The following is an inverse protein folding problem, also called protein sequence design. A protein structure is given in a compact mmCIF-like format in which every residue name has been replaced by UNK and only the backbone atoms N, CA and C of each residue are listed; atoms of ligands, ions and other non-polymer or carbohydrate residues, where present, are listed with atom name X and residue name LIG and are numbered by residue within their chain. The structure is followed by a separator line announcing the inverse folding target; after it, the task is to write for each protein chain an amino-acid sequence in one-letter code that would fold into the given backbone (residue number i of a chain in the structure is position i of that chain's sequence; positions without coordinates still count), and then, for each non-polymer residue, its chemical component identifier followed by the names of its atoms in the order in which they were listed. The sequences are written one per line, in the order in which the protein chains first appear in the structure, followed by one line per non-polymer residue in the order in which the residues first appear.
data_IF_109299669663
#
_entry.id   IF_109299669663
#
_cell.length_a   1.000
_cell.length_b   1.000
_cell.length_c   1.000
_cell.angle_alpha   90.00
_cell.angle_beta   90.00
_cell.angle_gamma   90.00
#
_symmetry.space_group_name_H-M   'P 1'
#
loop_
_entity.id
_entity.type
_entity.pdbx_description
1 polymer ?
#
# COMPACT_ATOMS: atom_id res chain seq x y z
N UNK A 1 -4.14 17.19 -8.70
CA UNK A 1 -5.20 17.15 -9.04
C UNK A 1 -6.57 16.89 -8.09
N UNK A 2 -7.39 16.53 -7.50
CA UNK A 2 -8.32 16.16 -6.48
C UNK A 2 -8.54 15.39 -5.75
N UNK A 3 -7.85 14.12 -7.07
CA UNK A 3 -7.28 12.63 -6.81
C UNK A 3 -6.07 12.85 -5.61
N UNK A 4 -5.06 13.00 -5.95
CA UNK A 4 -4.03 13.36 -5.32
C UNK A 4 -4.52 14.53 -3.72
N UNK A 5 -5.51 15.16 -3.41
CA UNK A 5 -6.00 15.83 -2.48
C UNK A 5 -6.39 14.72 -1.59
N UNK A 6 -7.70 13.98 -2.29
CA UNK A 6 -7.74 13.15 -1.61
C UNK A 6 -7.18 11.74 -1.19
N UNK A 7 -6.42 12.12 -1.99
CA UNK A 7 -4.95 10.18 -1.91
C UNK A 7 -4.19 11.10 -0.41
N UNK A 8 -3.99 12.00 -0.12
CA UNK A 8 -2.65 13.12 0.92
C UNK A 8 -3.81 12.79 2.22
N UNK A 9 -5.01 13.30 2.04
CA UNK A 9 -6.12 13.09 3.25
C UNK A 9 -6.48 11.59 3.66
N UNK A 10 -6.28 10.73 2.75
CA UNK A 10 -5.99 9.19 3.54
C UNK A 10 -5.19 9.00 4.33
N UNK A 11 -3.76 9.54 3.84
CA UNK A 11 -2.80 9.31 4.41
C UNK A 11 -2.68 10.52 6.05
N UNK A 12 -3.09 11.02 5.72
CA UNK A 12 -3.97 11.78 7.05
C UNK A 12 -4.68 11.13 8.39
N UNK A 13 -5.73 10.34 7.44
CA UNK A 13 -6.83 9.79 8.15
C UNK A 13 -5.70 8.49 8.63
N UNK A 14 -4.75 7.94 8.24
CA UNK A 14 -3.97 6.87 8.92
C UNK A 14 -4.14 5.76 7.97
N UNK A 15 -4.50 5.51 6.53
CA UNK A 15 -4.19 4.81 5.65
C UNK A 15 -3.25 4.60 4.81
N UNK A 16 -2.42 3.35 4.85
CA UNK A 16 -1.49 2.99 3.84
C UNK A 16 -1.92 2.98 2.43
N UNK A 17 -0.81 2.92 1.55
CA UNK A 17 -0.93 2.73 0.39
C UNK A 17 -1.41 1.22 0.21
N UNK A 18 -2.39 0.89 -0.99
CA UNK A 18 -3.19 -0.64 -0.64
C UNK A 18 -2.05 -1.76 -0.68
N UNK A 19 -1.24 -1.19 -1.87
CA UNK A 19 -0.09 -2.42 -2.35
C UNK A 19 0.73 -2.95 -1.06
N UNK A 20 0.48 -2.41 -0.11
CA UNK A 20 1.68 -2.39 0.97
C UNK A 20 0.55 -3.59 1.97
N UNK A 21 -0.76 -3.50 2.03
CA UNK A 21 -1.28 -4.71 2.62
C UNK A 21 -0.67 -6.08 2.88
N UNK A 22 -0.56 -6.53 4.49
CA UNK A 22 0.14 -7.90 4.41
C UNK A 22 -0.48 -8.93 3.43
N UNK A 23 -1.41 -8.82 2.84
CA UNK A 23 -2.14 -9.88 2.10
C UNK A 23 -1.74 -9.74 0.49
N UNK A 24 -1.46 -8.15 0.15
CA UNK A 24 -1.28 -7.90 -1.23
C UNK A 24 -0.25 -9.02 -2.62
N UNK A 25 0.19 -10.14 -1.76
CA UNK A 25 0.75 -11.08 -2.37
C UNK A 25 -0.34 -11.82 -3.26
N UNK A 26 -1.62 -11.81 -2.49
CA UNK A 26 -2.60 -12.90 -3.46
C UNK A 26 -3.39 -12.58 -4.29
N UNK A 27 -2.96 -10.96 -4.38
CA UNK A 27 -4.06 -10.43 -5.73
C UNK A 27 -2.42 -9.24 -6.37
N UNK A 28 -1.45 -9.27 -6.17
CA UNK A 28 -0.28 -8.15 -7.08
C UNK A 28 0.68 -8.86 -6.91
N UNK A 29 1.43 -9.20 -7.83
CA UNK A 29 2.99 -9.54 -8.09
C UNK A 29 3.60 -7.96 -7.88
N UNK A 30 4.81 -8.15 -6.63
CA UNK A 30 5.91 -6.79 -7.39
C UNK A 30 6.65 -7.02 -8.09
N UNK A 31 6.73 -6.87 -9.57
CA UNK A 31 8.03 -7.07 -9.91
C UNK A 31 9.46 -6.11 -9.87
N UNK A 32 10.55 -6.73 -8.45
CA UNK A 32 11.22 -6.16 -7.87
C UNK A 32 12.39 -5.69 -8.51
N UNK A 33 13.05 -6.41 -10.08
CA UNK A 33 13.99 -6.08 -10.85
C UNK A 33 13.53 -4.73 -11.85
N UNK A 34 12.19 -4.32 -11.62
CA UNK A 34 11.63 -3.28 -12.57
C UNK A 34 11.92 -1.89 -11.44
N UNK A 35 11.98 -2.04 -10.19
CA UNK A 35 11.96 -0.87 -9.18
C UNK A 35 13.24 -0.02 -9.94
N UNK A 36 13.11 1.20 -9.34
CA UNK A 36 14.21 2.41 -9.69
C UNK A 36 14.85 1.96 -8.68
N UNK A 37 16.14 2.16 -8.77
CA UNK A 37 17.23 1.38 -7.58
C UNK A 37 16.81 2.58 -6.52
N UNK A 38 16.90 2.28 -5.12
CA UNK A 38 16.59 3.12 -3.97
C UNK A 38 15.33 2.96 -3.61
N UNK A 39 14.40 2.37 -4.74
CA UNK A 39 13.04 2.84 -4.40
C UNK A 39 12.21 1.71 -3.83
N UNK A 40 12.94 0.34 -3.42
CA UNK A 40 12.13 -0.67 -3.10
C UNK A 40 11.35 -0.67 -1.63
N UNK A 41 11.22 0.37 -0.75
CA UNK A 41 10.93 0.47 0.38
C UNK A 41 9.62 1.09 -0.23
N UNK A 42 9.25 1.42 -1.10
CA UNK A 42 7.40 1.94 -1.65
C UNK A 42 7.17 0.83 -1.48
N UNK A 43 7.43 -0.32 -2.03
CA UNK A 43 6.35 -1.66 -2.06
C UNK A 43 6.66 -2.14 -1.05
N UNK A 44 7.43 -2.16 0.22
CA UNK A 44 7.22 -3.21 1.77
C UNK A 44 5.67 -2.97 1.91
N UNK A 45 5.80 -4.61 2.70
CA UNK A 45 4.12 -4.46 3.41
C UNK A 45 4.66 -3.97 4.58
N UNK A 46 3.62 -3.61 5.39
CA UNK A 46 2.80 -3.91 6.76
C UNK A 46 2.80 -4.90 7.33
N UNK A 47 2.91 -4.98 8.72
CA UNK A 47 2.42 -6.23 9.48
C UNK A 47 0.96 -5.79 9.76
N UNK A 48 0.30 -7.04 10.29
CA UNK A 48 -1.01 -7.11 10.71
C UNK A 48 -1.07 -6.29 12.03
N UNK A 49 -0.33 -5.89 12.63
CA UNK A 49 -0.02 -4.82 14.09
C UNK A 49 -0.13 -3.70 13.78
N UNK A 50 0.29 -3.16 12.19
CA UNK A 50 0.04 -2.04 11.79
C UNK A 50 -1.16 -1.45 10.69
N UNK A 51 -1.98 -2.69 10.16
CA UNK A 51 -2.75 -2.30 9.04
C UNK A 51 -3.98 -3.03 9.72
N UNK A 52 -4.86 -2.56 9.68
CA UNK A 52 -5.92 -3.58 9.79
C UNK A 52 -7.41 -3.39 8.51
N UNK A 53 -7.21 -4.22 7.70
CA UNK A 53 -7.88 -4.09 6.24
C UNK A 53 -9.59 -4.30 6.82
N UNK A 54 -9.81 -3.65 8.03
CA UNK A 54 -11.02 -3.97 9.09
C UNK A 54 -12.99 -5.22 7.95
N UNK A 55 -12.18 -6.39 7.91
CA UNK A 55 -12.11 -7.72 6.90
C UNK A 55 -13.08 -6.67 5.67
N UNK A 56 -12.71 -5.83 5.11
CA UNK A 56 -12.75 -5.37 3.53
C UNK A 56 -11.80 -6.32 2.67
N UNK A 57 -11.94 -6.12 1.88
CA UNK A 57 -11.17 -7.00 0.35
C UNK A 57 -10.08 -6.59 0.11
N UNK A 58 -9.03 -6.83 -0.74
CA UNK A 58 -8.58 -6.13 -1.36
C UNK A 58 -9.40 -5.54 -2.77
N UNK A 59 -8.70 -3.94 -2.77
CA UNK A 59 -9.75 -3.00 -3.95
C UNK A 59 -8.77 -2.89 -5.14
#
# INVERSE_FOLDING_TARGET
TLGVVAHEIGHALGFWHEQSRPDRDRYVRINWSNIQSGMAFNFQKYDTGKINSRQVSYD
#
